data_IF_176280706614
#
_entry.id   IF_176280706614
#
_cell.length_a   1.000
_cell.length_b   1.000
_cell.length_c   1.000
_cell.angle_alpha   90.00
_cell.angle_beta   90.00
_cell.angle_gamma   90.00
#
_symmetry.space_group_name_H-M   'P 1'
#
loop_
_entity.id
_entity.type
_entity.pdbx_description
1 polymer ?
#
# COMPACT_ATOMS: atom_id res chain seq x y z
N UNK A 1 -12.18 10.63 57.87
CA UNK A 1 -12.36 9.82 56.41
C UNK A 1 -12.58 10.87 55.18
N UNK A 2 -11.08 10.75 54.35
CA UNK A 2 -11.07 11.24 53.24
C UNK A 2 -11.83 10.75 51.84
N UNK A 3 -13.05 12.01 51.76
CA UNK A 3 -13.85 11.53 50.39
C UNK A 3 -12.65 11.27 49.05
N UNK A 4 -13.25 9.54 49.32
CA UNK A 4 -12.35 9.34 47.86
C UNK A 4 -12.32 10.06 46.65
N UNK A 5 -11.12 10.97 46.40
CA UNK A 5 -11.35 11.72 45.49
C UNK A 5 -10.71 11.11 43.92
N UNK A 6 -11.59 11.31 42.58
CA UNK A 6 -11.23 10.49 42.04
C UNK A 6 -11.22 11.71 40.82
N UNK A 7 -9.80 11.15 40.05
CA UNK A 7 -8.86 11.74 39.24
C UNK A 7 -9.87 11.80 37.74
N UNK A 8 -10.37 10.65 37.13
CA UNK A 8 -11.04 10.11 36.30
C UNK A 8 -12.06 10.11 36.43
N UNK A 9 -13.33 10.18 35.63
CA UNK A 9 -14.76 9.53 35.20
C UNK A 9 -14.94 8.61 33.87
N UNK A 10 -14.79 7.29 33.69
CA UNK A 10 -15.89 7.05 32.15
C UNK A 10 -17.31 7.19 32.48
N UNK A 11 -17.57 8.13 31.32
CA UNK A 11 -19.40 7.76 31.04
C UNK A 11 -19.26 7.08 29.91
N UNK A 12 -20.20 5.84 29.67
CA UNK A 12 -20.59 5.25 28.77
C UNK A 12 -21.99 5.13 28.09
N UNK A 13 -21.90 5.79 26.69
CA UNK A 13 -23.03 6.75 26.10
C UNK A 13 -23.42 5.31 25.00
N UNK A 14 -24.52 4.85 25.26
CA UNK A 14 -24.97 3.80 24.21
C UNK A 14 -25.97 4.82 23.00
N UNK A 15 -25.33 4.41 21.50
CA UNK A 15 -25.83 4.84 20.73
C UNK A 15 -26.84 3.90 20.02
N UNK A 16 -27.64 4.12 19.13
CA UNK A 16 -28.31 2.86 18.61
C UNK A 16 -27.51 2.49 17.65
N UNK A 17 -27.59 1.11 17.50
CA UNK A 17 -26.82 0.49 16.61
C UNK A 17 -27.08 0.00 14.82
N UNK A 18 -28.76 0.55 15.47
CA UNK A 18 -29.88 0.85 13.89
C UNK A 18 -29.63 1.58 13.07
N UNK A 19 -28.94 2.82 14.00
CA UNK A 19 -28.41 3.98 13.23
C UNK A 19 -27.35 3.97 12.31
N UNK A 20 -27.98 4.32 10.87
CA UNK A 20 -27.22 3.88 9.56
C UNK A 20 -25.32 5.00 10.12
N UNK A 21 -24.56 4.52 9.47
CA UNK A 21 -23.07 5.02 9.51
C UNK A 21 -23.11 6.15 9.95
N UNK A 22 -23.71 7.58 8.29
CA UNK A 22 -23.51 8.51 8.82
C UNK A 22 -24.25 9.62 9.77
N UNK A 23 -25.40 9.48 10.02
CA UNK A 23 -25.83 10.14 11.07
C UNK A 23 -25.71 9.64 12.54
N UNK A 24 -24.87 8.65 12.96
CA UNK A 24 -24.00 8.14 13.84
C UNK A 24 -22.92 8.75 14.04
N UNK A 25 -21.99 9.29 12.95
CA UNK A 25 -20.72 9.87 12.95
C UNK A 25 -21.26 11.24 13.30
N UNK A 26 -22.24 12.22 12.68
CA UNK A 26 -22.89 13.40 12.60
C UNK A 26 -23.26 13.63 14.05
N UNK A 27 -23.65 12.49 14.85
CA UNK A 27 -24.20 12.86 16.39
C UNK A 27 -22.55 12.76 17.24
N UNK A 28 -21.80 11.83 16.98
CA UNK A 28 -20.74 11.55 17.95
C UNK A 28 -19.82 12.62 17.47
N UNK A 29 -19.66 13.69 16.31
CA UNK A 29 -19.01 14.47 16.15
C UNK A 29 -19.65 16.03 17.03
N UNK A 30 -20.81 15.95 16.92
CA UNK A 30 -21.51 16.99 17.70
C UNK A 30 -21.09 16.65 19.11
N UNK A 31 -21.14 15.64 19.59
CA UNK A 31 -21.04 15.31 20.74
C UNK A 31 -19.65 15.96 21.43
N UNK A 32 -18.96 15.56 20.46
CA UNK A 32 -17.45 16.11 20.66
C UNK A 32 -17.37 17.31 20.94
N UNK A 33 -17.82 18.05 19.52
CA UNK A 33 -17.40 19.65 19.60
C UNK A 33 -18.43 20.09 20.89
N UNK A 34 -19.79 20.03 21.45
CA UNK A 34 -19.98 20.45 22.49
C UNK A 34 -19.31 20.07 23.95
N UNK A 35 -18.94 19.04 23.90
CA UNK A 35 -17.79 18.69 24.93
C UNK A 35 -16.43 18.96 25.18
N UNK A 36 -15.71 19.33 23.99
CA UNK A 36 -14.68 20.42 23.35
C UNK A 36 -14.80 21.67 23.74
N UNK A 37 -16.28 22.12 24.02
CA UNK A 37 -16.57 23.62 24.36
C UNK A 37 -16.67 23.69 25.01
N UNK A 38 -17.13 22.49 26.29
CA UNK A 38 -17.58 22.60 27.76
C UNK A 38 -15.96 22.62 28.41
N UNK A 39 -14.75 21.72 27.67
CA UNK A 39 -13.67 21.77 28.68
C UNK A 39 -12.90 23.15 28.76
N UNK A 40 -13.24 23.59 27.91
CA UNK A 40 -12.61 25.42 27.54
C UNK A 40 -13.07 25.95 28.85
N UNK A 41 -14.50 26.20 28.80
CA UNK A 41 -15.78 26.74 30.01
C UNK A 41 -15.30 26.21 31.29
N UNK A 42 -14.77 24.95 31.85
CA UNK A 42 -14.82 24.24 32.80
C UNK A 42 -13.20 23.75 33.60
N UNK A 43 -13.34 23.50 34.85
CA UNK A 43 -11.79 22.84 35.38
C UNK A 43 -12.00 21.51 35.01
N UNK A 44 -12.81 21.53 34.34
CA UNK A 44 -12.74 19.29 33.61
C UNK A 44 -12.43 19.72 32.49
N UNK A 45 -11.44 18.64 31.99
CA UNK A 45 -11.43 18.44 30.91
C UNK A 45 -11.93 16.41 30.44
N UNK A 46 -13.23 17.16 29.20
CA UNK A 46 -14.17 15.98 29.04
C UNK A 46 -13.11 16.16 27.38
N UNK A 47 -13.14 14.41 27.47
CA UNK A 47 -12.74 13.41 26.04
C UNK A 47 -13.70 12.40 25.39
N UNK A 48 -14.15 12.95 24.07
CA UNK A 48 -15.35 11.80 23.64
C UNK A 48 -14.57 10.88 22.84
N UNK A 49 -14.37 9.77 23.22
CA UNK A 49 -13.76 8.76 22.41
C UNK A 49 -14.95 7.85 21.66
N UNK A 50 -15.03 7.68 20.73
CA UNK A 50 -15.30 6.09 20.19
C UNK A 50 -14.87 5.17 18.75
N UNK A 51 -14.88 4.04 18.58
CA UNK A 51 -13.99 3.70 17.64
C UNK A 51 -14.34 4.03 16.53
N UNK A 52 -15.56 4.87 15.81
CA UNK A 52 -15.55 5.62 14.59
C UNK A 52 -15.45 6.52 14.66
N UNK A 53 -15.34 7.79 15.72
CA UNK A 53 -14.12 8.58 16.02
C UNK A 53 -12.77 8.19 15.81
N UNK A 54 -12.03 7.09 16.80
CA UNK A 54 -11.07 7.02 16.20
C UNK A 54 -10.08 6.64 14.69
N UNK A 55 -11.16 5.79 14.31
CA UNK A 55 -11.29 5.45 12.60
C UNK A 55 -10.76 6.41 11.89
N UNK A 56 -12.23 7.69 11.72
CA UNK A 56 -12.22 8.45 11.24
C UNK A 56 -10.73 9.25 11.66
N UNK A 57 -10.66 9.75 12.73
CA UNK A 57 -9.19 10.51 12.89
C UNK A 57 -7.61 10.15 12.18
N UNK A 58 -8.03 8.86 12.44
CA UNK A 58 -6.57 8.06 11.68
C UNK A 58 -6.49 8.20 10.37
N UNK A 59 -7.96 7.58 9.70
CA UNK A 59 -8.25 7.88 8.37
C UNK A 59 -7.71 9.67 7.91
N UNK A 60 -8.39 10.39 8.13
CA UNK A 60 -8.28 11.93 7.82
C UNK A 60 -7.09 12.23 7.76
N UNK A 61 -6.19 11.92 9.14
CA UNK A 61 -4.70 12.33 9.04
C UNK A 61 -3.63 11.46 8.43
N UNK A 62 -3.98 9.90 8.00
CA UNK A 62 -3.08 9.39 7.39
C UNK A 62 -3.76 9.84 5.42
N UNK A 63 -4.79 10.23 5.57
CA UNK A 63 -5.10 10.81 4.02
C UNK A 63 -4.81 12.34 3.95
N UNK A 64 -4.48 13.05 4.94
CA UNK A 64 -3.45 13.93 4.46
C UNK A 64 -2.46 13.59 4.00
N UNK A 65 -1.49 12.93 4.94
CA UNK A 65 -0.10 12.59 4.36
C UNK A 65 0.02 11.57 3.58
N UNK A 66 -1.01 10.99 2.74
CA UNK A 66 -1.20 10.02 1.96
C UNK A 66 0.67 10.53 0.78
N UNK A 67 -0.05 11.24 0.24
CA UNK A 67 0.35 12.03 -1.06
C UNK A 67 2.00 12.23 -0.77
N UNK A 68 2.21 12.68 0.18
CA UNK A 68 3.71 12.65 1.36
C UNK A 68 4.31 11.29 0.77
N UNK A 69 3.86 10.17 1.98
CA UNK A 69 4.64 9.04 2.07
C UNK A 69 4.39 8.23 0.58
N UNK A 70 3.75 8.25 -0.68
CA UNK A 70 3.75 7.86 -1.63
C UNK A 70 5.05 8.20 -2.28
N UNK A 71 4.99 9.77 -2.80
CA UNK A 71 6.23 10.25 -3.36
C UNK A 71 7.30 10.32 -2.53
N UNK A 72 7.40 10.09 -1.25
CA UNK A 72 8.94 9.67 -0.24
C UNK A 72 9.16 7.92 -0.73
N UNK A 73 8.17 7.29 -1.25
CA UNK A 73 8.22 5.86 -1.77
C UNK A 73 8.81 5.61 -2.34
N UNK A 74 8.36 6.83 -3.41
CA UNK A 74 8.86 6.81 -5.10
C UNK A 74 10.24 7.23 -5.14
N UNK A 75 10.68 8.40 -3.87
CA UNK A 75 11.72 8.95 -4.47
C UNK A 75 13.12 7.83 -4.05
N UNK A 76 12.55 7.10 -2.95
CA UNK A 76 13.64 6.14 -2.35
C UNK A 76 13.61 5.02 -3.65
N UNK A 77 12.99 4.37 -4.11
CA UNK A 77 12.80 3.98 -5.39
C UNK A 77 13.62 4.20 -6.34
N UNK A 78 13.42 5.37 -7.29
CA UNK A 78 14.39 6.27 -7.67
C UNK A 78 15.82 6.60 -7.49
N UNK A 79 15.82 6.53 -6.39
CA UNK A 79 17.41 6.66 -5.86
C UNK A 79 18.54 5.04 -5.92
N UNK A 80 17.31 3.94 -5.33
CA UNK A 80 17.52 2.84 -5.84
C UNK A 80 17.88 1.96 -6.81
N UNK A 81 17.05 2.50 -7.54
CA UNK A 81 17.19 1.70 -9.17
C UNK A 81 18.32 3.18 -9.64
N UNK A 82 18.41 4.25 -9.39
CA UNK A 82 19.69 5.00 -10.12
C UNK A 82 21.04 4.79 -9.26
N UNK A 83 21.20 3.96 -8.35
CA UNK A 83 21.96 3.70 -7.44
C UNK A 83 22.51 2.06 -8.23
N UNK A 84 21.41 1.19 -8.48
CA UNK A 84 21.87 0.05 -9.39
C UNK A 84 22.12 -0.20 -10.55
N UNK A 85 21.55 1.23 -11.83
CA UNK A 85 21.40 1.19 -12.96
C UNK A 85 22.01 2.54 -12.95
N UNK A 86 23.10 2.92 -13.89
CA UNK A 86 23.84 4.22 -14.83
C UNK A 86 23.12 4.45 -15.59
N UNK A 87 21.53 3.68 -16.13
CA UNK A 87 21.01 4.04 -17.89
C UNK A 87 19.18 4.53 -17.33
N UNK A 88 19.11 5.61 -17.52
CA UNK A 88 17.56 6.06 -17.82
C UNK A 88 16.90 5.48 -17.97
N UNK A 89 16.69 4.44 -18.99
CA UNK A 89 15.87 3.81 -19.68
C UNK A 89 15.51 2.64 -18.59
N UNK A 90 16.56 2.38 -17.90
CA UNK A 90 16.81 1.23 -16.65
C UNK A 90 16.40 1.28 -15.42
N UNK A 91 16.18 3.08 -15.47
CA UNK A 91 15.75 3.30 -13.82
C UNK A 91 13.91 3.76 -14.41
N UNK A 92 13.91 4.48 -15.20
CA UNK A 92 12.62 4.71 -16.25
C UNK A 92 11.16 3.45 -16.32
N UNK A 93 11.91 2.70 -16.90
CA UNK A 93 11.02 1.33 -17.30
C UNK A 93 10.25 0.65 -15.94
N UNK A 94 10.88 0.22 -15.28
CA UNK A 94 10.90 -0.24 -13.87
C UNK A 94 9.51 0.77 -13.31
N UNK A 95 9.52 1.82 -13.08
CA UNK A 95 9.12 3.19 -12.48
C UNK A 95 7.31 3.07 -13.34
N UNK A 96 7.77 2.98 -14.83
CA UNK A 96 6.14 2.92 -15.18
C UNK A 96 5.68 1.59 -15.26
N UNK A 97 6.72 0.73 -14.95
CA UNK A 97 6.00 -0.96 -15.09
C UNK A 97 5.16 -0.79 -12.62
N UNK A 98 5.61 -0.40 -12.19
CA UNK A 98 5.08 -0.44 -10.92
C UNK A 98 4.11 0.77 -10.58
N UNK A 99 4.56 2.02 -11.25
CA UNK A 99 3.07 2.67 -11.60
C UNK A 99 1.76 1.84 -11.99
N UNK A 100 2.15 0.99 -13.20
CA UNK A 100 0.53 0.26 -13.83
C UNK A 100 0.27 -0.45 -12.67
N UNK A 101 1.20 -1.19 -11.93
CA UNK A 101 0.84 -2.49 -11.02
C UNK A 101 -0.01 -1.77 -10.06
N UNK A 102 0.94 -0.39 -9.30
CA UNK A 102 -0.30 0.61 -8.20
C UNK A 102 -1.85 0.85 -9.08
N UNK A 103 -1.77 0.91 -9.98
CA UNK A 103 -3.01 1.26 -10.75
C UNK A 103 -3.86 0.68 -11.06
N UNK A 104 -3.29 -0.96 -11.11
CA UNK A 104 -4.23 -2.52 -11.13
C UNK A 104 -4.60 -2.75 -10.19
N UNK A 105 -3.53 -2.64 -8.86
CA UNK A 105 -3.75 -3.16 -7.42
C UNK A 105 -5.16 -2.24 -7.29
N UNK A 106 -4.98 -1.13 -6.97
CA UNK A 106 -6.16 0.12 -6.44
C UNK A 106 -7.29 -0.20 -7.52
N UNK A 107 -7.41 -0.32 -9.12
CA UNK A 107 -8.50 -0.22 -9.81
C UNK A 107 -9.51 -1.79 -9.57
N UNK A 108 -8.72 -3.05 -9.49
CA UNK A 108 -9.51 -3.82 -8.46
C UNK A 108 -9.96 -3.87 -7.28
N UNK A 109 -9.29 -3.27 -6.68
CA UNK A 109 -9.74 -2.77 -5.24
C UNK A 109 -11.14 -2.31 -5.13
N UNK A 110 -10.71 -1.14 -5.80
CA UNK A 110 -11.90 -0.51 -5.98
C UNK A 110 -13.23 -0.87 -6.72
N UNK A 111 -12.99 -1.97 -8.10
CA UNK A 111 -14.19 -2.30 -8.44
C UNK A 111 -15.06 -3.46 -7.55
N UNK A 112 -13.73 -4.22 -6.84
CA UNK A 112 -14.32 -5.26 -5.49
C UNK A 112 -15.09 -4.92 -4.47
N UNK A 113 -15.52 -3.45 -4.76
CA UNK A 113 -16.10 -2.70 -3.30
C UNK A 113 -15.71 -2.55 -2.09
N UNK A 114 -13.99 -2.81 -2.40
CA UNK A 114 -13.39 -2.92 -0.66
C UNK A 114 -13.28 -0.94 -0.47
N UNK A 115 -13.90 -1.08 0.69
CA UNK A 115 -13.80 0.58 1.48
C UNK A 115 -12.41 0.82 1.36
N UNK A 116 -11.62 1.81 1.38
CA UNK A 116 -9.87 2.12 1.37
C UNK A 116 -10.64 2.95 2.66
N UNK A 117 -9.38 2.65 3.55
CA UNK A 117 -9.01 2.89 4.91
C UNK A 117 -7.78 3.62 5.22
N UNK A 118 -7.30 3.81 6.16
CA UNK A 118 -5.82 4.21 6.34
C UNK A 118 -4.89 2.89 6.16
N UNK A 119 -5.32 1.93 6.21
CA UNK A 119 -4.48 0.60 6.63
C UNK A 119 -4.18 0.13 4.93
N UNK A 120 -5.39 0.50 4.00
CA UNK A 120 -4.74 0.48 2.65
C UNK A 120 -4.20 1.52 1.96
N UNK A 121 -3.87 2.43 2.92
CA UNK A 121 -2.96 3.70 2.14
C UNK A 121 -1.16 3.16 2.15
N UNK A 122 -1.46 1.93 2.61
CA UNK A 122 0.41 1.41 3.14
C UNK A 122 0.91 0.96 1.65
N UNK A 123 -0.19 -0.08 1.78
CA UNK A 123 0.17 -0.88 0.10
C UNK A 123 0.68 -0.39 -0.83
N UNK A 124 0.63 1.20 -1.40
CA UNK A 124 1.51 1.50 -2.29
C UNK A 124 2.97 1.12 -2.11
N UNK A 125 3.39 2.18 -0.56
CA UNK A 125 5.09 1.78 -0.87
C UNK A 125 5.02 0.81 -0.42
N UNK A 126 4.70 -0.36 0.39
CA UNK A 126 4.65 -1.78 0.52
C UNK A 126 4.82 -2.40 -0.95
N UNK A 127 3.95 -2.26 -2.41
CA UNK A 127 4.07 -2.88 -3.29
C UNK A 127 5.27 -2.25 -4.08
N UNK A 128 5.45 -0.86 -4.07
CA UNK A 128 6.58 -0.30 -4.87
C UNK A 128 7.88 -0.96 -3.99
N UNK A 129 8.28 -0.84 -2.38
CA UNK A 129 9.74 -1.52 -2.40
C UNK A 129 9.56 -3.67 -2.84
N UNK A 130 8.69 -4.13 -2.56
CA UNK A 130 8.52 -5.43 -2.98
C UNK A 130 8.68 -5.74 -4.59
N UNK A 131 7.60 -4.69 -5.14
CA UNK A 131 8.67 -5.15 -6.88
C UNK A 131 9.38 -4.45 -7.47
N UNK A 132 10.12 -3.67 -6.98
CA UNK A 132 11.48 -3.10 -7.26
C UNK A 132 12.75 -4.52 -7.35
N UNK A 133 12.30 -5.12 -6.20
CA UNK A 133 12.91 -6.40 -6.16
C UNK A 133 13.10 -6.99 -7.43
N UNK A 134 12.06 -7.29 -8.13
CA UNK A 134 11.66 -8.27 -9.06
C UNK A 134 12.73 -7.35 -10.17
N UNK A 135 11.87 -6.25 -10.48
CA UNK A 135 12.63 -5.32 -11.24
C UNK A 135 14.09 -5.26 -11.59
N UNK A 136 14.88 -5.31 -10.59
CA UNK A 136 16.15 -5.53 -10.32
C UNK A 136 16.58 -6.73 -10.76
N UNK A 137 16.57 -8.13 -9.86
CA UNK A 137 16.61 -8.69 -10.32
C UNK A 137 16.58 -9.25 -11.80
N UNK A 138 15.67 -9.34 -12.61
CA UNK A 138 15.04 -9.36 -14.29
C UNK A 138 16.21 -8.66 -14.66
N UNK A 139 16.24 -7.36 -14.81
CA UNK A 139 17.20 -6.53 -15.60
C UNK A 139 18.83 -6.94 -15.37
N UNK A 140 18.66 -7.04 -13.98
CA UNK A 140 20.42 -7.93 -13.79
C UNK A 140 20.80 -9.26 -14.71
N UNK A 141 19.69 -9.76 -14.64
CA UNK A 141 19.47 -11.07 -15.29
C UNK A 141 19.87 -10.91 -17.11
N UNK A 142 18.96 -10.10 -17.19
CA UNK A 142 18.95 -9.64 -18.65
C UNK A 142 20.03 -8.94 -19.06
N UNK A 143 20.88 -8.04 -18.48
CA UNK A 143 21.96 -7.65 -19.16
C UNK A 143 23.41 -9.06 -18.98
N UNK A 144 23.03 -9.55 -17.83
CA UNK A 144 24.38 -10.98 -18.14
C UNK A 144 23.85 -11.84 -19.32
N UNK A 145 22.59 -11.86 -19.60
CA UNK A 145 22.39 -12.69 -20.83
C UNK A 145 22.46 -11.46 -22.49
N UNK A 146 22.61 -10.23 -22.15
CA UNK A 146 22.86 -9.71 -23.35
C UNK A 146 23.73 -9.71 -24.54
N UNK A 147 24.97 -10.14 -24.09
CA UNK A 147 25.48 -10.23 -24.96
C UNK A 147 26.15 -11.56 -25.35
N UNK A 148 24.80 -12.88 -24.97
CA UNK A 148 25.18 -14.15 -25.48
C UNK A 148 23.33 -14.30 -26.40
N UNK A 149 22.79 -13.40 -26.33
CA UNK A 149 21.51 -13.43 -27.54
C UNK A 149 21.59 -12.48 -28.41
N UNK A 150 21.08 -12.69 -29.61
CA UNK A 150 21.51 -11.34 -30.57
C UNK A 150 20.19 -10.25 -30.41
N UNK A 151 19.16 -10.53 -29.62
CA UNK A 151 18.04 -9.66 -29.41
C UNK A 151 17.59 -9.83 -27.98
N UNK A 152 17.22 -8.41 -27.83
CA UNK A 152 16.70 -7.79 -26.60
C UNK A 152 15.68 -9.00 -25.86
N UNK A 153 14.66 -9.26 -27.05
CA UNK A 153 13.34 -10.07 -26.64
C UNK A 153 14.35 -11.19 -25.84
N UNK A 154 15.24 -11.94 -26.74
CA UNK A 154 15.30 -13.49 -26.56
C UNK A 154 16.60 -13.32 -25.08
N UNK A 155 17.53 -12.32 -24.67
CA UNK A 155 17.93 -11.78 -23.44
C UNK A 155 17.22 -12.25 -22.48
N UNK A 156 15.79 -11.29 -22.91
CA UNK A 156 14.59 -11.34 -21.55
C UNK A 156 13.74 -12.52 -21.25
N UNK A 157 13.57 -13.10 -22.29
CA UNK A 157 13.06 -14.35 -22.16
C UNK A 157 13.72 -15.29 -21.29
N UNK A 158 15.31 -15.25 -21.49
CA UNK A 158 15.80 -16.43 -20.93
C UNK A 158 16.25 -15.87 -19.35
N UNK A 159 16.11 -14.33 -19.15
CA UNK A 159 16.84 -13.83 -17.50
C UNK A 159 15.14 -14.55 -16.78
N UNK A 160 13.68 -14.20 -17.55
CA UNK A 160 12.95 -14.46 -17.03
C UNK A 160 12.70 -16.41 -16.64
N UNK A 161 13.22 -16.83 -17.93
CA UNK A 161 13.06 -18.59 -17.33
C UNK A 161 14.22 -18.79 -16.40
N UNK A 162 15.42 -18.23 -16.62
CA UNK A 162 16.56 -18.27 -15.37
C UNK A 162 16.08 -18.28 -14.00
N UNK A 163 14.99 -17.08 -13.99
CA UNK A 163 14.61 -16.40 -12.57
C UNK A 163 12.99 -16.58 -12.29
N UNK A 164 12.85 -17.73 -13.19
CA UNK A 164 10.67 -18.19 -12.66
C UNK A 164 10.96 -19.01 -11.38
N UNK A 165 11.70 -19.98 -11.18
CA UNK A 165 11.44 -20.27 -9.90
C UNK A 165 11.74 -20.06 -8.92
N UNK A 166 12.88 -19.21 -8.49
CA UNK A 166 13.07 -18.08 -7.40
C UNK A 166 12.12 -17.28 -7.27
N UNK A 167 11.70 -16.29 -8.13
CA UNK A 167 10.41 -15.46 -8.06
C UNK A 167 9.20 -15.84 -7.89
N UNK A 168 8.80 -16.96 -8.41
CA UNK A 168 7.64 -17.65 -8.53
C UNK A 168 7.55 -17.85 -6.92
N UNK A 169 8.22 -18.34 -6.37
CA UNK A 169 8.24 -19.06 -4.96
C UNK A 169 8.35 -17.82 -4.30
N UNK A 170 8.99 -16.94 -4.47
CA UNK A 170 8.66 -15.46 -3.67
C UNK A 170 7.55 -15.15 -3.85
N UNK A 171 7.32 -14.94 -4.70
CA UNK A 171 5.43 -14.38 -4.85
C UNK A 171 4.73 -14.98 -4.10
N UNK A 172 4.55 -16.91 -4.20
CA UNK A 172 4.00 -17.54 -3.36
C UNK A 172 3.80 -17.41 -1.93
N UNK A 173 4.95 -17.72 -1.37
CA UNK A 173 5.19 -17.35 -0.25
C UNK A 173 4.87 -15.84 0.44
N UNK A 174 5.10 -14.69 -0.18
CA UNK A 174 4.57 -13.23 0.07
C UNK A 174 3.37 -13.41 0.10
N UNK A 175 2.50 -13.99 -0.97
CA UNK A 175 0.97 -13.90 -1.30
C UNK A 175 0.29 -14.96 -0.45
N UNK A 176 1.28 -15.96 0.29
CA UNK A 176 0.39 -17.26 1.12
C UNK A 176 0.03 -16.30 2.67
N UNK A 177 1.34 -15.89 2.98
CA UNK A 177 1.42 -14.64 4.34
C UNK A 177 0.45 -13.30 4.27
N UNK A 178 0.34 -12.58 3.54
CA UNK A 178 -0.81 -11.75 3.47
C UNK A 178 -2.01 -12.22 2.83
N UNK A 179 -2.11 -13.54 2.61
CA UNK A 179 -3.41 -13.92 2.44
C UNK A 179 -4.17 -14.46 3.82
N UNK A 180 -3.05 -14.83 4.64
CA UNK A 180 -3.46 -15.48 5.98
C UNK A 180 -4.22 -14.31 7.22
N UNK A 181 -3.86 -12.93 6.66
CA UNK A 181 -4.73 -11.96 7.28
C UNK A 181 -6.16 -11.84 6.88
N UNK A 182 -6.84 -12.48 5.41
CA UNK A 182 -8.06 -12.49 5.45
C UNK A 182 -8.90 -13.42 6.34
N UNK A 183 -8.03 -14.02 6.86
CA UNK A 183 -8.75 -15.00 7.70
C UNK A 183 -9.21 -14.09 9.28
N UNK A 184 -8.39 -12.87 9.36
CA UNK A 184 -8.85 -12.27 10.73
C UNK A 184 -9.91 -11.83 10.90
N UNK A 185 -10.35 -11.40 12.09
CA UNK A 185 -11.75 -11.25 12.44
C UNK A 185 -11.70 -9.64 12.42
N UNK A 186 -10.92 -8.95 12.30
CA UNK A 186 -10.78 -7.56 11.78
C UNK A 186 -10.98 -7.49 10.24
N UNK A 187 -12.28 -6.21 10.16
CA UNK A 187 -12.12 -6.62 8.63
C UNK A 187 -11.46 -5.89 7.54
N UNK A 188 -10.69 -4.61 8.20
CA UNK A 188 -9.68 -3.93 7.54
C UNK A 188 -8.59 -4.96 7.50
N UNK A 189 -8.02 -5.71 8.14
CA UNK A 189 -6.86 -6.78 8.33
C UNK A 189 -7.02 -7.74 6.94
N UNK A 190 -8.39 -8.01 6.70
CA UNK A 190 -8.76 -8.73 5.75
C UNK A 190 -8.52 -8.12 4.35
N UNK A 191 -8.79 -7.21 4.49
CA UNK A 191 -9.15 -6.36 2.67
C UNK A 191 -7.33 -5.73 2.84
N UNK A 192 -6.73 -5.32 3.75
CA UNK A 192 -5.29 -5.16 3.86
C UNK A 192 -4.58 -6.66 3.42
N UNK A 193 -4.85 -7.86 3.75
CA UNK A 193 -4.17 -8.80 3.46
C UNK A 193 -4.84 -8.93 1.79
N UNK A 194 -5.78 -8.84 1.16
CA UNK A 194 -6.36 -9.07 0.09
C UNK A 194 -5.20 -8.01 -0.72
N UNK A 195 -4.99 -6.86 -0.45
CA UNK A 195 -4.82 -5.80 -1.56
C UNK A 195 -3.27 -5.94 -1.17
N UNK A 196 -2.46 -5.69 -0.35
CA UNK A 196 -1.41 -6.73 -0.70
C UNK A 196 -0.41 -7.55 -1.52
N UNK A 197 -1.44 -9.35 -1.43
CA UNK A 197 -1.38 -10.04 -2.43
C UNK A 197 -1.78 -9.58 -3.79
N UNK A 198 -2.63 -8.87 -3.99
CA UNK A 198 -3.23 -8.32 -5.55
C UNK A 198 -1.97 -7.69 -5.87
N UNK A 199 -1.74 -6.56 -4.71
CA UNK A 199 -0.52 -5.93 -5.30
C UNK A 199 0.66 -6.42 -5.65
N UNK A 200 1.21 -7.64 -4.64
CA UNK A 200 2.37 -8.22 -5.03
C UNK A 200 2.17 -9.07 -6.54
N UNK A 201 1.06 -9.71 -6.57
CA UNK A 201 1.32 -10.55 -7.89
C UNK A 201 0.69 -9.24 -8.86
N UNK A 202 0.59 -8.04 -9.02
CA UNK A 202 0.58 -7.27 -10.09
C UNK A 202 1.84 -6.69 -9.86
N UNK A 203 3.17 -6.45 -9.37
CA UNK A 203 4.08 -5.50 -9.37
C UNK A 203 5.01 -6.81 -10.06
N UNK A 204 4.69 -8.37 -10.04
CA UNK A 204 5.15 -9.26 -10.75
C UNK A 204 4.65 -9.67 -12.09
N UNK A 205 3.95 -9.34 -12.37
CA UNK A 205 3.37 -9.38 -13.74
C UNK A 205 3.91 -8.27 -14.35
N UNK A 206 3.39 -7.02 -14.05
CA UNK A 206 4.27 -6.15 -14.34
C UNK A 206 5.78 -5.67 -14.77
N UNK A 207 6.48 -6.24 -13.81
CA UNK A 207 8.39 -6.73 -13.95
C UNK A 207 8.52 -7.55 -14.97
N UNK A 208 7.81 -8.43 -15.00
CA UNK A 208 8.00 -9.49 -15.82
C UNK A 208 7.62 -9.37 -17.35
N UNK A 209 6.50 -8.53 -17.80
CA UNK A 209 5.92 -8.76 -18.85
C UNK A 209 5.36 -7.32 -19.66
N UNK A 210 5.25 -6.32 -18.47
CA UNK A 210 4.87 -5.06 -18.94
C UNK A 210 6.25 -4.36 -18.92
N UNK A 211 7.69 -3.98 -18.38
CA UNK A 211 8.62 -4.02 -17.89
C UNK A 211 9.50 -4.63 -18.86
N UNK A 212 9.29 -5.78 -19.45
CA UNK A 212 10.13 -6.91 -20.25
C UNK A 212 9.63 -6.09 -22.21
N UNK A 213 7.93 -5.70 -22.43
CA UNK A 213 7.56 -5.42 -22.97
C UNK A 213 8.20 -3.89 -23.52
N UNK A 214 8.53 -3.06 -22.40
CA UNK A 214 8.85 -1.77 -22.76
C UNK A 214 10.91 -1.95 -23.17
N UNK A 215 11.48 -2.40 -22.80
CA UNK A 215 12.64 -3.36 -23.02
C UNK A 215 12.88 -3.32 -24.32
N UNK A 216 11.90 -4.38 -24.40
CA UNK A 216 12.09 -4.71 -26.44
C UNK A 216 11.65 -3.42 -27.60
N UNK A 217 10.73 -2.93 -27.35
CA UNK A 217 10.22 -1.96 -27.91
C UNK A 217 11.13 -0.67 -27.96
N UNK A 218 11.80 -0.34 -26.84
CA UNK A 218 12.52 1.00 -27.00
C UNK A 218 13.76 0.72 -26.63
N UNK A 219 14.25 -0.47 -26.82
CA UNK A 219 15.52 -1.15 -27.29
C UNK A 219 15.78 -1.12 -28.56
N UNK A 220 16.03 0.64 -29.40
CA UNK A 220 16.93 0.87 -30.79
C UNK A 220 17.66 -0.25 -30.64
N UNK A 221 17.44 -1.55 -31.85
CA UNK A 221 18.69 -2.17 -32.42
C UNK A 221 20.36 -1.38 -32.51
N UNK A 222 21.25 -1.12 -31.99
CA UNK A 222 22.09 -1.13 -31.95
C UNK A 222 22.73 -1.82 -33.37
N UNK A 223 23.47 -0.95 -34.05
CA UNK A 223 23.77 -1.85 -35.36
C UNK A 223 25.25 -2.52 -34.74
#
# INVERSE_FOLDING_TARGET
AAAPTASSTLWVLEIDPDLEENPRRMLQDQLRDVFSERSTTSTLTYEVISNDLLAHDIDEGTFDNLLLLVLLAFAVVVVMLSVAFRSLSSVAFPLVGLTSALIWTYGILNISGARFTALEATVAPLVLGLGIDYAIHLQRAQRSFRDQYPTVAESWLRACGHLSMPLSLAVVTTVAAFMANVISPLPPLAVLGYALSLGVVSAFISSTVFVGALHVVFSKKVP
#
